data_IF_285848736736
#
_entry.id   IF_285848736736
#
_cell.length_a   1.000
_cell.length_b   1.000
_cell.length_c   1.000
_cell.angle_alpha   90.00
_cell.angle_beta   90.00
_cell.angle_gamma   90.00
#
_symmetry.space_group_name_H-M   'P 1'
#
loop_
_entity.id
_entity.type
_entity.pdbx_description
1 polymer ?
#
# COMPACT_ATOMS: atom_id res chain seq x y z
N UNK A 1 -10.06 11.33 6.98
CA UNK A 1 -10.33 10.04 6.34
C UNK A 1 -11.35 10.50 5.21
N UNK A 2 -12.42 11.04 5.50
CA UNK A 2 -13.43 11.73 3.90
C UNK A 2 -12.94 13.13 3.08
N UNK A 3 -11.99 13.87 3.08
CA UNK A 3 -11.13 14.23 2.22
C UNK A 3 -10.29 13.21 1.53
N UNK A 4 -9.85 12.50 2.19
CA UNK A 4 -9.29 11.48 1.23
C UNK A 4 -10.29 10.18 0.10
N UNK A 5 -10.58 10.19 0.81
CA UNK A 5 -12.04 9.35 -0.40
C UNK A 5 -12.54 10.15 -1.19
N UNK A 6 -12.88 11.08 -0.80
CA UNK A 6 -12.95 12.30 -2.30
C UNK A 6 -12.44 12.71 -3.07
N UNK A 7 -10.99 13.00 -2.80
CA UNK A 7 -9.70 13.22 -3.58
C UNK A 7 -9.55 11.52 -4.51
N UNK A 8 -9.42 10.46 -3.98
CA UNK A 8 -9.85 9.25 -4.44
C UNK A 8 -10.33 9.16 -5.76
N UNK A 9 -11.67 9.56 -5.41
CA UNK A 9 -12.93 9.28 -6.19
C UNK A 9 -12.23 10.48 -7.14
N UNK A 10 -12.08 11.81 -7.04
CA UNK A 10 -11.68 12.06 -8.12
C UNK A 10 -10.81 12.39 -9.18
N UNK A 11 -9.38 11.54 -8.25
CA UNK A 11 -8.37 10.48 -9.09
C UNK A 11 -8.55 9.58 -9.56
N UNK A 12 -9.56 8.80 -9.49
CA UNK A 12 -10.11 7.55 -10.07
C UNK A 12 -11.16 8.23 -11.51
N UNK A 13 -12.03 9.21 -11.28
CA UNK A 13 -12.33 9.85 -12.64
C UNK A 13 -11.45 10.40 -13.35
N UNK A 14 -10.08 11.04 -12.98
CA UNK A 14 -9.25 11.12 -13.70
C UNK A 14 -8.69 10.92 -14.40
N UNK A 15 -8.37 9.08 -14.54
CA UNK A 15 -7.80 8.24 -15.06
C UNK A 15 -6.95 7.53 -14.43
N UNK A 16 -6.68 7.83 -13.44
CA UNK A 16 -5.44 6.99 -12.54
C UNK A 16 -5.88 5.74 -12.36
N UNK A 17 -5.33 4.43 -13.20
CA UNK A 17 -5.38 3.52 -12.57
C UNK A 17 -4.42 2.90 -11.29
N UNK A 18 -3.83 3.69 -10.63
CA UNK A 18 -3.36 2.94 -8.80
C UNK A 18 -3.34 4.55 -8.14
N UNK A 19 -3.88 4.28 -6.92
CA UNK A 19 -4.03 5.48 -6.29
C UNK A 19 -3.43 4.85 -4.79
N UNK A 20 -2.47 5.80 -4.45
CA UNK A 20 -1.61 5.73 -3.22
C UNK A 20 -1.79 6.55 -1.86
N UNK A 21 -1.83 6.26 -0.69
CA UNK A 21 -1.82 7.01 0.44
C UNK A 21 -0.65 7.00 1.34
N UNK A 22 -0.15 7.27 2.08
CA UNK A 22 0.54 7.50 3.14
C UNK A 22 -0.23 7.93 4.65
N UNK A 23 0.20 7.84 5.89
CA UNK A 23 0.08 8.05 6.97
C UNK A 23 1.00 9.20 7.42
N UNK A 24 0.68 10.67 8.61
CA UNK A 24 0.93 11.10 9.40
C UNK A 24 1.99 10.71 10.69
N UNK A 25 0.44 9.45 11.10
CA UNK A 25 0.32 8.59 12.35
C UNK A 25 0.25 7.56 11.89
N UNK A 26 1.72 6.48 12.25
CA UNK A 26 1.21 4.81 11.68
C UNK A 26 -0.46 4.54 12.18
N UNK A 27 -1.02 5.02 13.51
CA UNK A 27 -2.33 4.74 14.11
C UNK A 27 -3.76 4.48 13.05
N UNK A 28 -3.16 5.71 11.99
CA UNK A 28 -4.48 5.37 11.00
C UNK A 28 -4.20 5.64 9.83
N UNK A 29 -3.53 4.23 9.49
CA UNK A 29 -3.17 3.66 8.27
C UNK A 29 -4.61 2.52 7.76
N UNK A 30 -5.06 1.99 8.81
CA UNK A 30 -6.35 1.70 8.24
C UNK A 30 -7.08 2.43 8.08
N UNK A 31 -7.32 4.02 8.40
CA UNK A 31 -8.40 4.53 8.28
C UNK A 31 -7.96 5.43 6.87
N UNK A 32 -7.21 5.52 6.13
CA UNK A 32 -6.26 5.92 5.45
C UNK A 32 -6.48 5.27 4.44
N UNK A 33 -5.97 3.54 4.01
CA UNK A 33 -6.01 2.55 3.19
C UNK A 33 -7.81 2.42 2.81
N UNK A 34 -8.86 1.99 4.19
CA UNK A 34 -10.19 2.37 3.77
C UNK A 34 -10.50 3.52 3.22
N UNK A 35 -10.28 4.47 3.08
CA UNK A 35 -10.89 5.91 2.42
C UNK A 35 -10.06 5.40 1.31
N UNK A 36 -9.08 5.52 0.91
CA UNK A 36 -9.06 5.35 -0.84
C UNK A 36 -9.54 4.20 -1.59
N UNK A 37 -9.69 3.18 -0.59
CA UNK A 37 -10.14 2.21 -1.26
C UNK A 37 -11.51 2.75 -1.52
N UNK A 38 -12.29 3.24 -0.64
CA UNK A 38 -13.77 3.18 -1.05
C UNK A 38 -14.04 4.45 -2.39
N UNK A 39 -13.05 5.39 -1.89
CA UNK A 39 -12.90 6.50 -2.73
C UNK A 39 -12.33 6.46 -4.27
N UNK A 40 -11.53 5.84 -4.55
CA UNK A 40 -11.13 5.61 -5.67
C UNK A 40 -12.13 4.12 -6.46
N UNK A 41 -12.76 3.37 -5.83
CA UNK A 41 -14.29 2.72 -6.66
C UNK A 41 -15.27 3.28 -6.57
N UNK A 42 -15.66 4.13 -6.25
CA UNK A 42 -16.75 5.36 -5.84
C UNK A 42 -16.15 5.73 -7.18
N UNK A 43 -15.40 6.44 -7.52
CA UNK A 43 -14.88 7.64 -9.23
C UNK A 43 -14.95 6.25 -9.97
N UNK A 44 -14.23 5.31 -9.98
CA UNK A 44 -13.81 3.90 -11.40
C UNK A 44 -13.59 2.63 -10.21
N UNK A 45 -14.53 2.00 -10.82
CA UNK A 45 -14.38 0.62 -10.41
C UNK A 45 -12.70 -0.22 -11.28
N UNK A 46 -12.60 -1.06 -10.33
CA UNK A 46 -11.49 -1.69 -11.03
C UNK A 46 -9.62 -0.73 -10.57
N UNK A 47 -9.69 0.33 -9.87
CA UNK A 47 -8.63 1.30 -9.38
C UNK A 47 -8.09 0.73 -8.28
N UNK A 48 -6.35 0.71 -8.14
CA UNK A 48 -5.61 -0.17 -7.35
C UNK A 48 -5.54 0.70 -6.32
N UNK A 49 -5.39 0.28 -4.99
CA UNK A 49 -5.08 0.93 -3.65
C UNK A 49 -3.84 0.77 -2.83
N UNK A 50 -3.06 1.04 -2.43
CA UNK A 50 -1.89 0.98 -1.96
C UNK A 50 -1.96 2.19 -0.44
N UNK A 51 -1.58 1.37 0.73
CA UNK A 51 -1.27 2.20 1.96
C UNK A 51 0.63 1.93 2.15
N UNK A 52 1.35 3.52 2.07
CA UNK A 52 2.99 2.96 1.66
C UNK A 52 2.65 3.34 3.64
N UNK A 53 3.40 2.38 4.40
CA UNK A 53 3.72 2.18 6.14
C UNK A 53 5.01 1.12 5.70
N UNK A 54 5.60 0.79 6.92
CA UNK A 54 6.37 0.14 7.89
C UNK A 54 5.82 -1.67 7.19
N UNK A 55 6.80 -2.51 6.47
CA UNK A 55 6.30 -3.60 5.82
C UNK A 55 5.56 -4.29 6.36
N UNK A 56 5.96 -4.81 7.82
CA UNK A 56 4.82 -5.62 8.66
C UNK A 56 3.43 -5.13 8.56
N UNK A 57 3.21 -3.87 8.83
CA UNK A 57 2.40 -3.03 8.74
C UNK A 57 1.46 -3.19 7.50
N UNK A 58 2.14 -2.64 6.16
CA UNK A 58 1.49 -2.92 5.09
C UNK A 58 1.23 -4.22 4.52
N UNK A 59 1.79 -5.26 4.73
CA UNK A 59 1.12 -7.01 4.78
C UNK A 59 0.06 -7.49 5.51
N UNK A 60 0.41 -6.50 6.55
CA UNK A 60 -1.58 -6.68 7.45
C UNK A 60 -2.11 -6.87 6.80
N UNK A 61 -2.35 -5.06 6.65
CA UNK A 61 -3.27 -4.20 6.41
C UNK A 61 -3.77 -4.92 4.36
N UNK A 62 -3.03 -5.53 3.75
CA UNK A 62 -3.38 -6.36 2.35
C UNK A 62 -3.88 -7.76 2.55
N UNK A 63 -3.41 -7.94 3.67
CA UNK A 63 -4.03 -9.41 4.37
C UNK A 63 -5.65 -9.35 5.18
N UNK A 64 -5.62 -7.98 5.35
CA UNK A 64 -7.15 -7.77 5.96
C UNK A 64 -7.90 -7.43 4.33
N UNK A 65 -7.31 -7.23 3.80
CA UNK A 65 -8.58 -6.53 2.37
C UNK A 65 -8.20 -5.33 2.20
N UNK A 66 -7.49 -4.53 3.10
CA UNK A 66 -7.59 -2.40 3.10
C UNK A 66 -6.81 -2.16 1.93
N UNK A 67 -5.89 -2.79 1.16
CA UNK A 67 -5.04 -2.16 0.04
C UNK A 67 -5.10 -3.35 -1.51
N UNK A 68 -5.05 -3.45 -2.30
CA UNK A 68 -5.09 -4.21 -3.58
C UNK A 68 -3.93 -4.36 -3.89
N UNK A 69 -2.64 -3.68 -3.42
CA UNK A 69 -1.38 -3.98 -4.08
C UNK A 69 -0.50 -3.12 -3.04
N UNK A 70 1.27 -3.33 -3.01
CA UNK A 70 2.10 -2.57 -2.46
C UNK A 70 2.77 -2.58 -3.35
N UNK A 71 3.46 -1.06 -3.46
CA UNK A 71 4.72 -1.31 -4.02
C UNK A 71 6.40 -0.72 -3.27
N UNK A 72 5.87 0.08 -1.98
CA UNK A 72 6.75 0.70 -1.42
C UNK A 72 8.09 -0.45 -0.89
N UNK A 73 7.89 -1.76 -1.42
CA UNK A 73 8.99 -2.85 -0.72
C UNK A 73 9.94 -2.66 -1.04
N UNK A 74 10.80 -1.58 -0.34
CA UNK A 74 12.05 -1.15 -0.60
C UNK A 74 13.38 -1.96 -0.56
N UNK A 75 13.99 -1.65 -1.59
CA UNK A 75 15.63 -2.54 -1.47
C UNK A 75 16.72 -1.80 -2.06
N UNK A 76 17.86 -1.84 -1.02
CA UNK A 76 18.71 -0.89 -0.81
C UNK A 76 20.54 -1.49 -1.83
N UNK A 77 21.09 -0.56 -2.37
CA UNK A 77 22.24 -1.16 -3.09
C UNK A 77 23.48 -1.35 -2.24
N UNK A 78 23.23 -0.95 -1.28
CA UNK A 78 24.48 -1.85 0.12
C UNK A 78 23.77 -2.72 1.19
N UNK A 79 24.57 -3.43 1.60
CA UNK A 79 24.25 -4.38 2.74
C UNK A 79 24.20 -3.21 4.32
N UNK A 80 25.06 -2.12 4.57
CA UNK A 80 24.88 -1.24 5.17
C UNK A 80 23.20 -0.76 5.43
N UNK A 81 23.11 -0.10 4.20
CA UNK A 81 22.00 0.60 4.06
C UNK A 81 20.33 -0.60 3.74
N UNK A 82 20.98 -1.51 3.54
CA UNK A 82 19.48 -2.63 3.92
C UNK A 82 19.27 -2.84 4.92
N UNK A 83 20.69 -2.91 5.87
CA UNK A 83 20.08 -3.21 7.11
C UNK A 83 19.38 -1.97 7.91
N UNK A 84 20.19 -1.16 7.92
CA UNK A 84 19.29 0.43 8.00
C UNK A 84 18.07 0.93 7.81
N UNK A 85 17.28 -0.19 6.07
CA UNK A 85 16.40 -0.39 6.26
C UNK A 85 15.35 -1.28 6.65
N UNK A 86 15.91 -1.68 8.00
CA UNK A 86 15.40 -3.02 8.57
C UNK A 86 15.03 -4.35 8.07
N UNK A 87 16.12 -4.76 6.67
CA UNK A 87 15.66 -5.55 5.94
C UNK A 87 16.80 -6.39 5.28
N UNK A 88 17.06 -7.67 4.98
CA UNK A 88 17.86 -8.73 3.76
C UNK A 88 17.39 -8.37 2.72
N UNK A 89 18.13 -9.02 1.78
CA UNK A 89 17.15 -9.39 0.48
C UNK A 89 16.74 -11.04 0.90
N UNK A 90 16.87 -11.56 1.87
CA UNK A 90 15.90 -12.97 2.04
C UNK A 90 14.80 -12.46 2.40
N UNK A 91 14.70 -11.50 3.53
CA UNK A 91 13.67 -11.25 3.87
C UNK A 91 12.69 -10.21 2.80
N UNK A 92 13.09 -9.09 2.14
CA UNK A 92 12.48 -8.57 1.17
C UNK A 92 11.74 -9.99 0.43
N UNK A 93 12.45 -10.97 -0.54
CA UNK A 93 12.19 -11.86 -1.60
C UNK A 93 11.08 -12.56 -0.76
N UNK A 94 11.18 -12.91 0.96
CA UNK A 94 10.29 -13.68 1.24
C UNK A 94 8.67 -12.69 1.63
N UNK A 95 8.89 -11.29 1.48
CA UNK A 95 8.19 -10.40 1.85
C UNK A 95 7.14 -10.80 0.64
N UNK A 96 7.72 -10.45 -0.49
CA UNK A 96 7.26 -10.37 -2.02
C UNK A 96 6.82 -11.50 -1.74
N UNK A 97 7.11 -13.41 -1.64
CA UNK A 97 6.51 -14.76 -1.98
C UNK A 97 4.93 -13.86 -0.64
N UNK A 98 5.63 -13.39 0.33
CA UNK A 98 3.99 -12.94 1.20
C UNK A 98 2.62 -12.69 0.78
N UNK A 99 2.91 -11.01 -0.27
CA UNK A 99 1.97 -10.57 -1.14
C UNK A 99 1.77 -11.54 -1.94
N UNK A 100 2.02 -12.09 -2.80
CA UNK A 100 2.18 -13.18 -4.00
C UNK A 100 1.26 -14.39 -3.34
N UNK A 101 1.27 -14.95 -2.27
CA UNK A 101 0.63 -15.83 -1.48
C UNK A 101 -0.95 -15.37 -1.19
N UNK A 102 -0.99 -14.47 -0.94
CA UNK A 102 -2.54 -13.52 -0.83
C UNK A 102 -3.09 -13.17 -1.60
N UNK A 103 -2.31 -13.46 -3.42
CA UNK A 103 -3.17 -12.69 -4.73
C UNK A 103 -2.70 -11.59 -4.69
N UNK A 104 -1.98 -10.47 -3.96
CA UNK A 104 -1.65 -8.93 -4.09
C UNK A 104 -0.60 -8.98 -4.54
N UNK A 105 -1.18 -8.19 -5.24
CA UNK A 105 0.05 -7.24 -6.67
C UNK A 105 1.29 -6.65 -5.53
N UNK A 106 2.50 -6.75 -6.11
CA UNK A 106 3.23 -5.79 -5.69
C UNK A 106 4.31 -5.56 -7.32
#
# INVERSE_FOLDING_TARGET
PALLAADAAEAALRGFAEVETTVRVARNAPFNALAILIGAQTGRGGVMTQCAVEESLGLRLAMKGLTTYAETLSVYGTERTFVDGDDTPWSKALLASAYASRGVKV
#
